data_IF_000000170851
#
_entry.id   IF_000000170851
#
_cell.length_a   1.000
_cell.length_b   1.000
_cell.length_c   1.000
_cell.angle_alpha   90.00
_cell.angle_beta   90.00
_cell.angle_gamma   90.00
#
_symmetry.space_group_name_H-M   'P 1'
#
loop_
_entity.id
_entity.type
_entity.pdbx_description
1 polymer ?
#
# COMPACT_ATOMS: atom_id res chain seq x y z
N UNK A 1 -0.06 -18.39 -9.97
CA UNK A 1 -0.42 -18.03 -8.56
C UNK A 1 -0.48 -16.82 -7.70
N UNK A 2 -1.41 -16.12 -7.01
CA UNK A 2 -0.86 -14.81 -6.53
C UNK A 2 -0.09 -14.85 -5.46
N UNK A 3 0.69 -13.62 -5.29
CA UNK A 3 1.84 -14.03 -4.87
C UNK A 3 1.15 -12.79 -3.15
N UNK A 4 0.43 -13.09 -2.39
CA UNK A 4 0.18 -12.95 -0.95
C UNK A 4 1.19 -12.12 -0.40
N UNK A 5 2.33 -13.03 -0.44
CA UNK A 5 3.33 -12.09 0.03
C UNK A 5 3.70 -11.02 0.03
N UNK A 6 4.40 -10.70 -1.06
CA UNK A 6 4.31 -9.34 -2.26
C UNK A 6 3.36 -8.34 -1.63
N UNK A 7 2.04 -9.13 -1.91
CA UNK A 7 0.89 -7.89 -1.61
C UNK A 7 1.24 -7.78 0.13
N UNK A 8 1.12 -8.32 1.02
CA UNK A 8 1.66 -8.30 2.23
C UNK A 8 2.41 -7.08 2.89
N UNK A 9 2.98 -7.42 1.92
CA UNK A 9 4.91 -6.86 2.46
C UNK A 9 4.66 -5.39 1.57
N UNK A 10 4.35 -5.11 0.51
CA UNK A 10 3.56 -3.88 0.04
C UNK A 10 2.68 -3.15 0.80
N UNK A 11 1.21 -3.57 1.19
CA UNK A 11 0.47 -2.83 1.97
C UNK A 11 1.15 -2.38 3.51
N UNK A 12 1.89 -3.65 3.89
CA UNK A 12 2.51 -3.11 5.15
C UNK A 12 3.56 -2.05 5.42
N UNK A 13 4.24 -2.14 4.27
CA UNK A 13 4.95 -1.10 3.83
C UNK A 13 4.51 0.24 3.68
N UNK A 14 3.20 0.44 3.22
CA UNK A 14 2.66 0.98 2.63
C UNK A 14 1.90 2.16 4.24
N UNK A 15 0.99 1.50 4.72
CA UNK A 15 0.96 1.48 5.83
C UNK A 15 1.99 2.20 7.21
N UNK A 16 2.81 1.48 7.38
CA UNK A 16 3.97 1.99 7.85
C UNK A 16 4.65 3.22 7.48
N UNK A 17 4.78 3.67 5.82
CA UNK A 17 4.79 5.01 5.61
C UNK A 17 4.27 5.97 5.63
N UNK A 18 2.60 5.61 5.57
CA UNK A 18 1.70 6.50 6.05
C UNK A 18 1.43 7.20 7.26
N UNK A 19 1.52 6.02 7.80
CA UNK A 19 1.41 6.42 9.44
C UNK A 19 2.76 7.67 10.07
N UNK A 20 3.77 7.37 9.09
CA UNK A 20 5.25 8.52 9.39
C UNK A 20 4.67 9.97 9.03
N UNK A 21 4.11 9.40 8.04
CA UNK A 21 3.00 10.90 7.18
C UNK A 21 2.21 11.38 8.19
N UNK A 22 1.12 10.60 8.43
CA UNK A 22 0.39 11.13 9.69
C UNK A 22 1.11 11.92 10.62
N UNK A 23 1.84 11.09 11.50
CA UNK A 23 2.71 11.69 12.93
C UNK A 23 3.53 13.00 12.54
N UNK A 24 3.58 13.37 10.87
CA UNK A 24 4.31 14.67 10.99
C UNK A 24 2.81 15.29 10.15
N UNK A 25 1.83 14.83 10.60
CA UNK A 25 0.38 16.10 10.10
C UNK A 25 0.35 15.91 8.42
N UNK A 26 0.93 15.24 7.55
CA UNK A 26 0.76 15.02 6.01
C UNK A 26 -0.57 14.41 5.95
N UNK A 27 -1.50 14.61 6.31
CA UNK A 27 -2.70 13.36 5.82
C UNK A 27 -2.88 13.49 4.18
N UNK A 28 -2.76 14.25 3.79
CA UNK A 28 -2.74 14.52 1.73
C UNK A 28 -1.82 12.97 1.41
N UNK A 29 -0.66 13.08 2.06
CA UNK A 29 0.50 12.16 1.65
C UNK A 29 0.18 10.77 1.98
N UNK A 30 -0.33 11.02 3.63
CA UNK A 30 -0.63 9.52 3.72
C UNK A 30 -2.10 9.06 2.99
N UNK A 31 -2.72 9.30 2.72
CA UNK A 31 -3.70 9.43 1.95
C UNK A 31 -3.59 8.49 0.59
N UNK A 32 -2.60 9.69 -0.27
CA UNK A 32 -1.81 9.01 -1.54
C UNK A 32 -1.34 8.01 -1.32
N UNK A 33 -0.29 7.46 -0.16
CA UNK A 33 -0.10 6.68 -0.03
C UNK A 33 -0.11 5.07 -0.07
N UNK A 34 -1.58 5.30 0.88
CA UNK A 34 -2.65 4.20 1.48
C UNK A 34 -3.27 3.78 -0.38
N UNK A 35 -4.04 4.88 -0.88
CA UNK A 35 -4.99 4.64 -2.51
C UNK A 35 -3.66 4.27 -3.34
N UNK A 36 -2.29 4.73 -3.33
CA UNK A 36 -1.41 3.74 -4.29
C UNK A 36 -1.14 2.40 -4.50
N UNK A 37 -1.04 1.53 -2.95
CA UNK A 37 -0.96 1.01 -2.55
C UNK A 37 -1.57 -0.18 -3.06
N UNK A 38 -3.32 -0.04 -2.32
CA UNK A 38 -4.13 -0.49 -2.71
C UNK A 38 -4.73 -0.41 -4.48
N UNK A 39 -4.17 0.61 -4.91
CA UNK A 39 -4.10 -0.06 -6.52
C UNK A 39 -2.69 -0.73 -7.13
N UNK A 40 -2.14 -0.87 -6.30
CA UNK A 40 -0.67 -1.79 -6.84
C UNK A 40 -1.39 -3.44 -6.00
N UNK A 41 -1.33 -3.26 -4.74
CA UNK A 41 -1.76 -4.57 -4.77
C UNK A 41 -3.17 -5.02 -5.39
N UNK A 42 -3.86 -4.38 -5.82
CA UNK A 42 -5.21 -4.96 -6.66
C UNK A 42 -4.66 -5.38 -8.28
N UNK A 43 -3.74 -4.72 -8.46
CA UNK A 43 -3.19 -5.01 -9.84
C UNK A 43 -2.52 -6.49 -9.44
N UNK A 44 -1.30 -6.77 -8.76
CA UNK A 44 -0.96 -7.70 -8.43
C UNK A 44 -2.50 -8.94 -8.05
N UNK A 45 -2.81 -8.85 -7.26
CA UNK A 45 -3.67 -10.16 -7.52
C UNK A 45 -4.41 -10.10 -8.81
N UNK A 46 -5.10 -8.98 -9.37
CA UNK A 46 -5.42 -9.61 -11.17
C UNK A 46 -4.64 -9.94 -11.99
N UNK A 47 -3.59 -9.42 -11.81
CA UNK A 47 -2.32 -10.20 -12.85
C UNK A 47 -2.12 -11.47 -12.45
N UNK A 48 -2.07 -12.00 -11.27
CA UNK A 48 -1.45 -13.30 -11.00
C UNK A 48 -2.35 -14.58 -11.27
N UNK A 49 -3.23 -14.56 -12.34
CA UNK A 49 -3.98 -15.75 -12.63
C UNK A 49 -3.26 -16.49 -13.97
#
# INVERSE_FOLDING_TARGET
MTDYKAMYLLLFNAVTDALKKMDGQNYGEASALLIAAQQKAEELYMDSD
#
